data_IF_259509036662
#
_entry.id   IF_259509036662
#
_cell.length_a   1.000
_cell.length_b   1.000
_cell.length_c   1.000
_cell.angle_alpha   90.00
_cell.angle_beta   90.00
_cell.angle_gamma   90.00
#
_symmetry.space_group_name_H-M   'P 1'
#
loop_
_entity.id
_entity.type
_entity.pdbx_description
1 polymer ?
#
# COMPACT_ATOMS: atom_id res chain seq x y z
N UNK A 1 -8.84 72.55 -28.04
CA UNK A 1 -8.83 71.27 -29.45
C UNK A 1 -9.36 70.17 -28.55
N UNK A 2 -10.21 70.02 -29.00
CA UNK A 2 -11.61 68.60 -29.14
C UNK A 2 -10.65 67.55 -30.02
N UNK A 3 -11.23 65.85 -30.33
CA UNK A 3 -10.99 64.79 -30.54
C UNK A 3 -10.34 64.47 -30.37
N UNK A 4 -9.78 62.89 -30.00
CA UNK A 4 -11.48 62.11 -30.55
C UNK A 4 -11.42 60.22 -29.60
N UNK A 5 -12.36 59.95 -29.42
CA UNK A 5 -12.21 58.74 -28.79
C UNK A 5 -12.25 57.52 -29.87
N UNK A 6 -11.67 56.81 -30.13
CA UNK A 6 -12.29 55.37 -31.29
C UNK A 6 -12.04 54.19 -30.46
N UNK A 7 -13.59 54.16 -30.84
CA UNK A 7 -14.25 52.82 -30.14
C UNK A 7 -13.87 51.46 -31.44
N UNK A 8 -13.91 50.83 -30.73
CA UNK A 8 -13.66 49.10 -31.56
C UNK A 8 -14.33 48.35 -30.71
N UNK A 9 -15.79 47.76 -30.94
CA UNK A 9 -16.73 47.09 -30.67
C UNK A 9 -17.05 45.93 -31.75
N UNK A 10 -17.36 44.59 -31.02
CA UNK A 10 -17.97 43.67 -31.37
C UNK A 10 -16.52 42.58 -32.09
N UNK A 11 -16.50 41.22 -31.75
CA UNK A 11 -16.97 40.10 -32.76
C UNK A 11 -17.41 38.81 -31.57
N UNK A 12 -18.62 38.41 -31.17
CA UNK A 12 -18.97 37.40 -30.27
C UNK A 12 -19.33 36.61 -31.62
N UNK A 13 -18.32 35.68 -31.73
CA UNK A 13 -18.27 34.11 -32.61
C UNK A 13 -19.31 33.07 -31.44
N UNK A 14 -20.45 33.04 -31.92
CA UNK A 14 -21.16 31.62 -31.47
C UNK A 14 -20.25 30.48 -31.87
N UNK A 15 -20.21 29.35 -31.55
CA UNK A 15 -20.02 28.19 -31.86
C UNK A 15 -21.21 27.25 -31.66
N UNK A 16 -22.65 27.77 -32.19
CA UNK A 16 -23.52 26.21 -31.95
C UNK A 16 -23.24 25.20 -33.32
N UNK A 17 -23.05 24.50 -33.04
CA UNK A 17 -23.26 22.86 -33.85
C UNK A 17 -23.76 21.64 -32.75
N UNK A 18 -24.88 21.64 -32.86
CA UNK A 18 -25.89 20.14 -32.08
C UNK A 18 -25.27 19.44 -33.54
N UNK A 19 -24.81 18.22 -32.59
CA UNK A 19 -24.85 16.87 -33.30
C UNK A 19 -25.16 16.34 -32.15
N UNK A 20 -26.47 15.65 -31.68
CA UNK A 20 -26.65 14.62 -30.98
C UNK A 20 -27.15 13.54 -31.72
N UNK A 21 -26.39 12.69 -32.17
CA UNK A 21 -26.84 11.08 -32.73
C UNK A 21 -26.97 10.33 -31.47
N UNK A 22 -28.14 10.01 -31.08
CA UNK A 22 -28.64 9.31 -29.77
C UNK A 22 -27.43 8.03 -30.11
N UNK A 23 -26.92 8.14 -29.20
CA UNK A 23 -26.49 6.34 -28.40
C UNK A 23 -27.56 5.77 -27.79
N UNK A 24 -27.75 4.58 -28.64
CA UNK A 24 -28.41 3.08 -27.86
C UNK A 24 -27.91 3.38 -26.50
N UNK A 25 -29.81 2.84 -25.32
CA UNK A 25 -28.75 2.47 -24.34
C UNK A 25 -27.77 1.42 -24.11
N UNK A 26 -27.13 1.51 -23.92
CA UNK A 26 -25.87 0.21 -23.69
C UNK A 26 -26.38 -0.18 -22.09
N UNK A 27 -27.03 -1.15 -22.38
CA UNK A 27 -28.11 -1.92 -20.99
C UNK A 27 -26.76 -2.45 -20.26
N UNK A 28 -27.04 -1.72 -19.28
CA UNK A 28 -25.98 -2.00 -17.66
C UNK A 28 -26.02 -3.10 -17.64
N UNK A 29 -24.68 -4.40 -17.89
CA UNK A 29 -24.75 -5.60 -17.69
C UNK A 29 -24.77 -5.06 -16.00
N UNK A 30 -25.44 -5.70 -15.18
CA UNK A 30 -25.50 -6.08 -13.82
C UNK A 30 -23.90 -6.85 -13.34
N UNK A 31 -23.25 -5.80 -12.48
CA UNK A 31 -21.92 -6.55 -11.71
C UNK A 31 -22.71 -7.75 -10.49
N UNK A 32 -22.26 -8.75 -11.31
CA UNK A 32 -22.92 -9.53 -10.34
C UNK A 32 -22.48 -9.82 -9.29
N UNK A 33 -23.20 -9.27 -8.07
CA UNK A 33 -22.26 -9.41 -6.84
C UNK A 33 -21.84 -11.14 -6.56
N UNK A 34 -20.88 -11.04 -6.62
CA UNK A 34 -20.16 -12.25 -6.00
C UNK A 34 -20.54 -13.29 -5.33
N UNK A 35 -21.39 -13.99 -5.56
CA UNK A 35 -21.56 -15.33 -4.55
C UNK A 35 -21.07 -15.57 -3.08
N UNK A 36 -21.32 -15.00 -1.87
CA UNK A 36 -20.44 -14.94 -1.10
C UNK A 36 -20.61 -17.09 -0.83
N UNK A 37 -19.16 -17.53 -1.26
CA UNK A 37 -19.39 -18.36 -0.83
C UNK A 37 -19.13 -19.36 0.59
N UNK A 38 -20.40 -19.65 1.10
CA UNK A 38 -20.46 -20.07 2.78
C UNK A 38 -19.56 -21.18 3.19
N UNK A 39 -17.93 -20.67 3.16
CA UNK A 39 -17.12 -21.55 3.65
C UNK A 39 -17.25 -20.83 5.27
N UNK A 40 -16.91 -21.89 6.33
CA UNK A 40 -16.92 -22.02 7.45
C UNK A 40 -15.58 -20.99 7.61
N UNK A 41 -15.64 -19.96 8.65
CA UNK A 41 -14.50 -18.84 9.03
C UNK A 41 -12.95 -19.81 9.21
N UNK A 42 -12.15 -19.80 8.61
CA UNK A 42 -10.53 -20.31 8.82
C UNK A 42 -10.05 -19.91 10.64
N UNK A 43 -9.88 -20.63 11.39
CA UNK A 43 -9.41 -19.94 12.26
C UNK A 43 -7.55 -20.29 12.45
N UNK A 44 -7.16 -19.11 13.14
CA UNK A 44 -5.56 -19.64 13.61
C UNK A 44 -5.62 -20.36 14.54
N UNK A 45 -4.22 -20.99 15.05
CA UNK A 45 -4.10 -21.94 16.22
C UNK A 45 -3.29 -20.51 17.53
N UNK A 46 -3.47 -21.39 18.65
CA UNK A 46 -2.91 -21.01 20.03
C UNK A 46 -3.17 -19.64 20.55
N UNK A 47 -2.83 -19.09 21.30
CA UNK A 47 -3.68 -18.12 22.66
C UNK A 47 -4.01 -16.81 21.77
N UNK A 48 -3.52 -16.43 20.39
CA UNK A 48 -3.72 -15.25 19.52
C UNK A 48 -4.90 -15.75 18.57
N UNK A 49 -5.68 -16.82 19.07
CA UNK A 49 -6.67 -17.16 17.80
C UNK A 49 -7.49 -16.15 16.95
N UNK A 50 -7.73 -15.96 15.87
CA UNK A 50 -8.18 -15.41 15.40
C UNK A 50 -8.77 -15.93 14.00
N UNK A 51 -9.65 -15.17 13.15
CA UNK A 51 -10.18 -15.45 11.87
C UNK A 51 -9.22 -14.74 11.02
N UNK A 52 -9.14 -15.79 10.16
CA UNK A 52 -7.73 -15.76 8.97
C UNK A 52 -8.30 -15.03 7.63
N UNK A 53 -7.80 -14.06 7.61
CA UNK A 53 -8.39 -13.75 6.14
C UNK A 53 -7.74 -14.16 4.65
N UNK A 54 -8.91 -14.49 3.93
CA UNK A 54 -8.67 -14.94 2.33
C UNK A 54 -8.93 -14.14 1.46
N UNK A 55 -8.01 -13.92 0.36
CA UNK A 55 -8.60 -12.85 -1.06
C UNK A 55 -9.66 -13.97 -1.57
N UNK A 56 -10.81 -12.80 -1.99
CA UNK A 56 -11.81 -13.60 -2.27
C UNK A 56 -11.46 -14.21 -3.71
N UNK A 57 -12.46 -14.96 -4.32
CA UNK A 57 -12.34 -15.88 -5.50
C UNK A 57 -12.12 -14.75 -6.61
N UNK A 58 -11.02 -14.76 -7.75
CA UNK A 58 -10.58 -14.13 -8.80
C UNK A 58 -10.15 -12.59 -8.50
N UNK A 59 -9.98 -12.43 -7.13
CA UNK A 59 -9.07 -11.23 -6.86
C UNK A 59 -7.44 -11.75 -6.62
N UNK A 60 -6.86 -10.98 -7.40
CA UNK A 60 -5.27 -11.20 -7.00
C UNK A 60 -4.58 -10.97 -5.92
N UNK A 61 -4.15 -12.08 -5.58
CA UNK A 61 -3.76 -12.07 -4.00
C UNK A 61 -1.97 -12.09 -4.14
N UNK A 62 -1.26 -11.82 -5.23
CA UNK A 62 0.23 -11.80 -5.39
C UNK A 62 0.66 -10.71 -6.37
N UNK A 63 -0.14 -9.33 -5.18
CA UNK A 63 0.15 -7.66 -6.06
C UNK A 63 1.36 -7.83 -6.62
N UNK A 64 1.53 -6.96 -8.27
CA UNK A 64 2.68 -6.41 -8.37
C UNK A 64 2.34 -4.76 -8.86
N UNK A 65 1.36 -4.28 -8.16
CA UNK A 65 1.69 -2.81 -8.34
C UNK A 65 0.89 -2.46 -7.16
N UNK A 66 1.18 -0.69 -6.57
CA UNK A 66 0.06 -0.46 -5.63
C UNK A 66 -1.59 -0.85 -6.15
N UNK A 67 -1.63 -0.41 -7.13
CA UNK A 67 -3.42 -0.95 -7.44
C UNK A 67 -3.58 -1.91 -7.55
N UNK A 68 -3.43 -2.98 -7.52
CA UNK A 68 -3.44 -4.57 -7.40
C UNK A 68 -3.65 -4.82 -6.18
N UNK A 69 -2.93 -4.45 -4.86
CA UNK A 69 -3.09 -4.35 -3.79
C UNK A 69 -3.71 -3.29 -3.18
N UNK A 70 -4.30 -2.36 -3.82
CA UNK A 70 -5.56 -1.76 -3.27
C UNK A 70 -6.99 -2.33 -4.06
N UNK A 71 -7.04 -3.04 -4.94
CA UNK A 71 -8.04 -3.84 -5.13
C UNK A 71 -8.06 -4.76 -4.28
N UNK A 72 -6.87 -5.30 -3.62
CA UNK A 72 -7.34 -6.75 -2.76
C UNK A 72 -7.47 -6.31 -1.40
N UNK A 73 -6.97 -5.12 -1.21
CA UNK A 73 -7.37 -4.27 0.30
C UNK A 73 -9.42 -4.05 0.29
N UNK A 74 -9.61 -3.16 -0.74
CA UNK A 74 -10.77 -3.28 -1.16
C UNK A 74 -11.68 -4.39 -0.65
N UNK A 75 -11.31 -5.55 -1.40
CA UNK A 75 -12.22 -6.97 -1.71
C UNK A 75 -11.97 -6.95 -0.43
N UNK A 76 -10.65 -7.01 0.65
CA UNK A 76 -11.20 -7.75 2.51
C UNK A 76 -11.83 -7.40 3.13
N UNK A 77 -12.52 -8.05 3.80
CA UNK A 77 -13.63 -7.96 4.69
C UNK A 77 -12.83 -6.53 5.61
N UNK A 78 -14.20 -5.97 6.11
CA UNK A 78 -14.07 -4.74 7.11
C UNK A 78 -14.57 -4.71 8.66
N UNK A 79 -13.71 -4.47 9.44
CA UNK A 79 -12.53 -3.53 10.03
C UNK A 79 -11.85 -4.43 9.29
N UNK A 80 -10.15 -4.59 8.61
CA UNK A 80 -9.19 -4.92 7.67
C UNK A 80 -8.38 -4.40 8.97
N UNK A 81 -7.54 -5.74 9.23
CA UNK A 81 -6.39 -5.51 10.34
C UNK A 81 -4.89 -5.55 9.29
N UNK A 82 -3.52 -5.25 9.77
CA UNK A 82 -2.57 -6.00 9.33
C UNK A 82 -1.96 -7.16 8.89
N UNK A 83 -2.92 -7.60 10.19
CA UNK A 83 -2.72 -9.32 10.05
C UNK A 83 -3.35 -10.00 9.14
N UNK A 84 -4.63 -9.48 9.05
CA UNK A 84 -5.50 -9.91 7.50
C UNK A 84 -5.16 -9.79 6.56
N UNK A 85 -4.37 -8.22 6.08
CA UNK A 85 -3.87 -8.16 5.00
C UNK A 85 -2.77 -9.11 4.66
N UNK A 86 -1.94 -9.27 5.48
CA UNK A 86 -0.44 -10.24 5.17
C UNK A 86 -1.47 -12.15 5.70
N UNK A 87 -2.24 -12.59 6.09
CA UNK A 87 -3.14 -13.21 5.77
C UNK A 87 -3.58 -13.54 4.27
N UNK A 88 -3.99 -12.77 3.83
CA UNK A 88 -4.92 -12.80 2.26
C UNK A 88 -3.89 -12.71 1.61
N UNK A 89 -2.79 -12.34 1.46
CA UNK A 89 -1.44 -12.14 0.81
C UNK A 89 -0.74 -13.52 0.55
N UNK A 90 -0.58 -13.60 -0.84
CA UNK A 90 0.21 -15.22 -1.26
C UNK A 90 1.71 -15.03 -0.89
N UNK A 91 1.97 -16.12 0.22
CA UNK A 91 3.48 -16.68 0.54
C UNK A 91 3.45 -17.70 0.01
N UNK A 92 4.92 -18.43 0.42
CA UNK A 92 5.51 -17.86 1.41
C UNK A 92 6.33 -16.49 1.05
N UNK A 93 6.35 -15.73 1.97
CA UNK A 93 7.36 -14.57 1.65
C UNK A 93 8.65 -14.08 1.51
N UNK A 94 9.45 -12.99 0.48
CA UNK A 94 10.61 -12.96 0.45
C UNK A 94 10.73 -11.93 1.22
N UNK A 95 11.38 -11.68 2.39
CA UNK A 95 11.72 -10.85 3.32
C UNK A 95 13.09 -10.52 3.56
N UNK A 96 13.17 -8.83 3.58
CA UNK A 96 13.98 -8.44 4.20
C UNK A 96 13.59 -7.55 5.68
N UNK A 97 14.64 -7.31 6.44
CA UNK A 97 13.82 -6.54 7.68
C UNK A 97 14.96 -5.88 8.37
N UNK A 98 14.87 -4.70 9.30
CA UNK A 98 15.36 -3.68 9.83
C UNK A 98 15.15 -3.16 10.96
N UNK A 99 15.80 -2.82 12.66
CA UNK A 99 15.67 -2.22 12.98
C UNK A 99 15.99 -0.15 13.63
N UNK A 100 15.76 -0.41 12.44
CA UNK A 100 16.04 1.23 12.42
C UNK A 100 14.83 1.62 12.58
N UNK A 101 15.04 2.73 14.04
CA UNK A 101 14.31 3.37 14.55
C UNK A 101 14.07 4.93 13.45
N UNK A 102 15.46 5.49 12.99
CA UNK A 102 14.91 6.57 12.18
C UNK A 102 14.08 6.39 10.62
N UNK A 103 13.32 6.06 10.73
CA UNK A 103 12.05 6.02 9.48
C UNK A 103 10.79 6.56 9.71
N UNK A 104 10.26 7.34 8.45
CA UNK A 104 8.25 7.48 8.46
C UNK A 104 7.99 6.39 9.25
N UNK A 105 7.82 4.74 9.06
CA UNK A 105 7.27 3.94 9.54
C UNK A 105 8.52 2.60 11.02
N UNK A 106 9.21 3.70 11.98
CA UNK A 106 10.02 3.40 12.67
C UNK A 106 9.69 1.82 13.17
N UNK A 107 10.90 0.93 13.50
CA UNK A 107 10.80 -0.59 13.90
C UNK A 107 10.72 -0.53 15.50
N UNK A 108 9.97 -0.70 16.07
CA UNK A 108 10.05 -0.93 17.81
C UNK A 108 11.38 -1.57 17.63
N UNK A 109 11.67 -2.69 17.78
CA UNK A 109 13.19 -3.21 18.29
C UNK A 109 13.81 -4.02 17.27
N UNK A 110 14.89 -4.80 17.54
CA UNK A 110 15.34 -5.48 16.66
C UNK A 110 14.59 -6.71 16.82
N UNK A 111 14.09 -7.10 17.76
CA UNK A 111 12.93 -8.93 17.97
C UNK A 111 11.39 -8.29 17.19
N UNK A 112 11.44 -6.59 17.13
CA UNK A 112 9.73 -5.86 16.47
C UNK A 112 10.44 -5.58 15.06
N UNK A 113 10.93 -5.33 13.99
CA UNK A 113 11.65 -4.79 13.36
C UNK A 113 10.69 -4.41 12.48
N UNK A 114 10.92 -3.05 11.11
CA UNK A 114 10.16 -3.08 10.33
C UNK A 114 10.84 -4.32 8.95
N UNK A 115 9.62 -4.66 8.62
CA UNK A 115 9.61 -6.10 8.03
C UNK A 115 9.21 -5.83 6.48
N UNK A 116 10.02 -5.63 5.74
CA UNK A 116 10.08 -5.76 4.04
C UNK A 116 9.83 -6.80 3.39
N UNK A 117 8.22 -7.40 2.64
CA UNK A 117 7.82 -7.92 1.74
C UNK A 117 7.81 -7.53 0.35
N UNK A 118 8.55 -8.59 -0.30
CA UNK A 118 8.83 -8.33 -1.72
C UNK A 118 7.93 -8.99 -2.94
N UNK A 119 7.35 -8.27 -3.24
CA UNK A 119 6.54 -8.93 -4.42
C UNK A 119 6.92 -8.66 -5.73
N UNK A 120 7.00 -9.67 -6.36
CA UNK A 120 7.94 -9.69 -7.64
C UNK A 120 9.06 -9.09 -8.37
N UNK A 121 9.60 -7.72 -8.66
CA UNK A 121 10.98 -7.05 -7.96
C UNK A 121 10.48 -6.19 -7.98
N UNK A 122 9.58 -5.34 -7.62
CA UNK A 122 9.05 -3.85 -7.85
C UNK A 122 8.60 -3.42 -6.61
N UNK A 123 7.52 -4.27 -6.32
CA UNK A 123 6.58 -3.64 -5.08
C UNK A 123 7.45 -4.64 -3.63
N UNK A 124 7.21 -3.38 -3.10
CA UNK A 124 7.54 -3.46 -1.35
C UNK A 124 6.44 -2.93 -0.71
N UNK A 125 6.19 -3.76 0.25
CA UNK A 125 5.07 -3.65 1.55
C UNK A 125 5.91 -4.29 2.52
N UNK A 126 5.57 -2.76 3.38
CA UNK A 126 6.45 -2.64 4.97
C UNK A 126 5.38 -2.26 5.82
N UNK A 127 5.52 -3.40 6.86
CA UNK A 127 4.74 -4.06 8.26
C UNK A 127 5.80 -3.90 9.63
N UNK A 128 5.24 -2.92 10.28
CA UNK A 128 5.98 -3.45 12.24
C UNK A 128 4.77 -3.80 12.48
N UNK A 129 5.24 -4.86 13.29
CA UNK A 129 4.35 -5.83 13.97
C UNK A 129 3.58 -5.00 15.43
N UNK A 130 4.39 -4.20 15.75
CA UNK A 130 3.98 -3.73 16.98
C UNK A 130 4.40 -1.45 16.82
N UNK A 131 4.13 -1.07 17.78
CA UNK A 131 3.79 0.32 17.90
C UNK A 131 3.39 1.03 17.31
N UNK A 132 3.74 2.51 16.93
CA UNK A 132 3.15 3.52 16.17
C UNK A 132 3.47 2.99 14.32
N UNK A 133 4.62 2.88 14.17
CA UNK A 133 5.03 2.08 12.82
C UNK A 133 3.83 1.15 12.50
N UNK A 134 3.18 0.40 13.65
CA UNK A 134 2.44 -1.26 13.33
C UNK A 134 1.27 -0.61 12.96
N UNK A 135 0.65 0.83 13.48
CA UNK A 135 -0.70 1.29 13.21
C UNK A 135 -0.67 1.51 11.18
N UNK A 136 0.57 1.54 10.64
CA UNK A 136 0.16 1.81 9.21
C UNK A 136 0.99 0.67 8.40
N UNK A 137 0.81 1.06 7.31
CA UNK A 137 1.57 -0.69 6.00
C UNK A 137 1.92 0.91 5.25
N UNK A 138 3.62 0.59 4.69
CA UNK A 138 4.16 1.73 3.82
C UNK A 138 4.18 0.54 2.76
N UNK A 139 4.09 1.15 1.47
CA UNK A 139 3.97 0.76 -0.27
C UNK A 139 4.60 1.75 -1.06
N UNK A 140 6.16 0.84 -1.82
CA UNK A 140 7.03 1.73 -2.30
C UNK A 140 6.95 0.49 -3.67
N UNK A 141 6.87 1.06 -4.78
CA UNK A 141 6.91 0.69 -5.88
C UNK A 141 8.00 1.25 -6.98
N UNK A 142 9.08 0.09 -7.04
CA UNK A 142 10.43 0.36 -7.58
C UNK A 142 10.54 1.16 -9.31
N UNK A 143 10.84 1.85 -10.02
CA UNK A 143 10.95 2.39 -11.32
C UNK A 143 11.86 2.16 -11.80
N UNK A 144 12.13 2.01 -13.04
CA UNK A 144 13.12 1.26 -13.98
C UNK A 144 14.36 2.29 -14.01
N UNK A 145 14.31 3.43 -13.30
CA UNK A 145 15.20 4.74 -13.03
C UNK A 145 15.72 4.69 -11.96
N UNK A 146 15.24 3.93 -11.25
CA UNK A 146 15.83 3.66 -9.41
C UNK A 146 15.33 4.83 -9.03
N UNK A 147 14.09 5.06 -9.20
CA UNK A 147 13.28 5.78 -7.60
C UNK A 147 12.29 4.51 -7.39
N UNK A 148 11.41 5.43 -6.84
CA UNK A 148 10.21 4.87 -5.93
C UNK A 148 9.26 5.70 -5.96
N UNK A 149 8.16 5.44 -6.41
CA UNK A 149 7.19 5.92 -5.47
C UNK A 149 6.52 5.44 -4.49
N UNK A 150 5.94 6.10 -3.54
CA UNK A 150 5.77 5.67 -2.10
C UNK A 150 4.31 5.95 -1.49
N UNK A 151 3.62 5.51 -0.93
CA UNK A 151 2.44 5.63 -0.04
C UNK A 151 1.96 4.49 1.40
N UNK A 152 1.53 5.13 1.78
CA UNK A 152 0.96 4.99 3.34
C UNK A 152 -0.58 4.31 3.61
N UNK A 153 -0.63 3.63 3.98
CA UNK A 153 -2.52 3.52 4.64
C UNK A 153 -2.70 3.05 6.20
N UNK A 154 -3.47 3.81 6.95
CA UNK A 154 -3.67 3.39 8.16
C UNK A 154 -4.83 2.04 8.66
N UNK A 155 -3.82 1.68 9.53
CA UNK A 155 -5.16 0.47 10.16
C UNK A 155 -5.86 0.37 11.13
N UNK A 156 -6.83 0.32 11.50
CA UNK A 156 -7.65 -1.06 10.89
C UNK A 156 -8.25 -0.26 9.75
N UNK A 157 -8.37 -0.73 8.57
CA UNK A 157 -9.02 -0.10 7.76
C UNK A 157 -10.43 -0.75 7.71
N UNK A 158 -11.45 0.64 7.94
CA UNK A 158 -12.79 0.67 8.20
C UNK A 158 -13.87 0.39 6.95
N UNK A 159 -12.84 0.91 5.75
CA UNK A 159 -14.23 1.02 4.66
C UNK A 159 -13.09 1.16 3.54
N UNK A 160 -13.90 0.89 2.17
CA UNK A 160 -13.75 1.07 1.31
C UNK A 160 -12.23 2.19 1.13
N UNK A 161 -11.46 2.13 0.24
CA UNK A 161 -10.07 3.66 0.23
C UNK A 161 -10.84 3.50 -1.24
N UNK A 162 -10.43 5.19 -1.20
CA UNK A 162 -10.02 5.72 -2.79
C UNK A 162 -8.64 5.04 -3.38
N UNK A 163 -8.70 4.89 -4.41
CA UNK A 163 -7.35 4.21 -5.14
C UNK A 163 -6.32 5.40 -5.15
N UNK A 164 -6.32 6.07 -4.77
CA UNK A 164 -4.86 7.41 -4.35
C UNK A 164 -5.20 7.78 -2.98
N UNK A 165 -5.46 7.34 -2.05
CA UNK A 165 -5.38 6.98 -0.76
C UNK A 165 -4.42 7.11 -0.31
N UNK A 166 -3.46 5.61 -0.81
CA UNK A 166 -1.87 5.60 -0.20
C UNK A 166 -1.18 6.68 -0.49
N UNK A 167 -1.29 7.32 -1.55
CA UNK A 167 -0.73 8.70 -1.99
C UNK A 167 -1.24 10.04 -0.82
N UNK A 168 -2.03 10.00 -0.86
CA UNK A 168 -3.15 11.51 -0.37
C UNK A 168 -2.54 11.24 1.20
N UNK A 169 -2.46 10.53 1.71
CA UNK A 169 -2.21 10.22 3.02
C UNK A 169 -0.80 10.72 3.81
N UNK A 170 -0.03 11.10 3.04
CA UNK A 170 1.29 10.93 3.07
C UNK A 170 1.84 12.80 2.08
N UNK A 171 0.82 13.07 1.89
CA UNK A 171 0.96 14.51 1.57
C UNK A 171 0.93 15.57 2.75
N UNK A 172 1.97 16.59 2.27
CA UNK A 172 2.46 17.63 3.33
C UNK A 172 1.23 18.79 3.14
N UNK A 173 0.46 19.24 3.90
CA UNK A 173 -0.24 20.23 3.83
C UNK A 173 0.12 21.17 3.15
N UNK A 174 -0.41 21.73 2.04
CA UNK A 174 -0.03 22.75 1.61
C UNK A 174 0.90 23.25 1.01
N UNK A 175 1.65 22.20 0.40
CA UNK A 175 3.15 22.13 -0.17
C UNK A 175 3.45 20.71 -1.59
N UNK A 176 3.98 20.92 -2.75
CA UNK A 176 3.90 19.86 -3.91
C UNK A 176 5.27 19.26 -3.32
N UNK A 177 4.33 18.11 -2.51
CA UNK A 177 5.14 17.19 -1.72
C UNK A 177 4.60 16.32 -1.24
N UNK A 178 5.55 15.49 -0.67
CA UNK A 178 5.04 14.59 0.84
C UNK A 178 5.85 14.48 1.89
N UNK A 179 5.67 13.45 2.93
CA UNK A 179 6.38 13.79 4.01
C UNK A 179 7.42 12.54 3.83
N UNK A 180 7.56 12.20 2.96
CA UNK A 180 8.77 10.86 2.31
C UNK A 180 9.74 11.63 1.67
N UNK A 181 9.94 13.06 0.79
CA UNK A 181 10.38 13.99 0.76
C UNK A 181 11.32 14.38 1.59
N UNK A 182 11.34 15.20 2.67
CA UNK A 182 12.10 14.81 3.68
C UNK A 182 13.38 13.98 3.86
N UNK A 183 13.24 12.57 3.60
CA UNK A 183 13.97 11.39 3.94
C UNK A 183 14.69 11.09 2.60
N UNK A 184 14.04 11.40 1.55
CA UNK A 184 14.00 10.90 0.01
C UNK A 184 14.11 12.09 -1.39
N UNK A 185 15.39 12.40 -1.46
CA UNK A 185 15.39 13.30 -2.41
C UNK A 185 16.12 13.01 -3.40
N UNK A 186 15.92 13.62 -4.86
CA UNK A 186 14.60 14.72 -5.05
C UNK A 186 13.27 14.16 -5.02
N UNK A 187 12.21 14.65 -4.71
CA UNK A 187 10.79 14.31 -4.66
C UNK A 187 10.17 15.00 -5.66
N UNK A 188 9.55 13.80 -7.17
CA UNK A 188 8.52 14.86 -8.02
C UNK A 188 7.61 13.69 -8.38
N UNK A 189 6.58 14.83 -9.11
CA UNK A 189 5.64 14.08 -9.36
C UNK A 189 5.91 12.66 -10.38
N UNK A 190 5.07 11.34 -9.91
CA UNK A 190 5.95 10.43 -10.31
C UNK A 190 5.47 9.72 -12.05
N UNK A 191 4.74 10.66 -12.26
CA UNK A 191 3.91 10.49 -14.10
C UNK A 191 2.49 10.30 -13.91
N UNK A 192 2.78 10.54 -15.54
CA UNK A 192 0.52 10.44 -16.23
C UNK A 192 0.14 8.72 -15.83
N UNK A 193 1.24 7.68 -15.31
CA UNK A 193 0.83 6.34 -15.35
C UNK A 193 0.21 6.46 -13.49
N UNK A 194 0.15 7.47 -13.00
CA UNK A 194 0.15 7.53 -11.58
C UNK A 194 -1.03 8.26 -11.14
N UNK A 195 -1.47 8.63 -10.25
CA UNK A 195 -2.27 9.84 -9.24
C UNK A 195 -1.62 11.11 -9.26
N UNK A 196 -2.39 12.08 -9.57
CA UNK A 196 -1.80 13.54 -9.21
C UNK A 196 -1.12 13.29 -8.04
N UNK A 197 -1.71 12.75 -7.05
CA UNK A 197 -1.19 12.99 -5.42
C UNK A 197 0.79 11.60 -5.50
N UNK A 198 0.20 11.30 -5.93
CA UNK A 198 1.76 10.11 -6.66
C UNK A 198 2.74 11.02 -6.48
N UNK A 199 3.81 10.76 -5.51
CA UNK A 199 5.70 11.55 -6.22
C UNK A 199 6.63 9.88 -5.89
N UNK A 200 7.31 10.63 -6.76
CA UNK A 200 8.37 10.22 -6.90
C UNK A 200 9.88 10.21 -6.20
N UNK A 201 10.41 9.63 -5.83
CA UNK A 201 11.83 9.79 -4.82
C UNK A 201 13.18 8.81 -4.92
N UNK A 202 14.05 9.03 -4.88
CA UNK A 202 15.12 8.46 -4.57
C UNK A 202 14.75 6.87 -4.12
N UNK A 203 15.43 5.75 -4.41
CA UNK A 203 15.22 4.35 -3.78
C UNK A 203 16.12 4.40 -3.05
N UNK A 204 16.30 4.71 -1.52
CA UNK A 204 17.28 4.40 -0.27
C UNK A 204 17.25 2.65 0.55
N UNK A 205 18.13 2.16 0.35
CA UNK A 205 18.52 1.14 0.97
C UNK A 205 18.52 1.27 2.05
N UNK A 206 17.98 0.60 3.06
CA UNK A 206 18.27 -0.11 4.38
C UNK A 206 19.92 -0.18 4.93
N UNK A 207 20.29 0.68 5.93
CA UNK A 207 21.49 0.13 6.57
C UNK A 207 21.68 -1.10 6.75
N UNK A 208 22.70 -1.96 6.32
CA UNK A 208 23.16 -2.75 6.53
C UNK A 208 23.34 -3.76 8.07
N UNK A 209 23.69 -2.65 8.59
CA UNK A 209 24.41 -3.00 9.87
C UNK A 209 23.16 -3.39 10.99
N UNK A 210 21.74 -2.26 10.63
CA UNK A 210 21.08 -2.35 11.23
C UNK A 210 19.88 -3.94 10.68
N UNK A 211 20.40 -4.59 9.72
CA UNK A 211 19.69 -5.76 9.05
C UNK A 211 19.45 -6.68 10.63
N UNK A 212 18.06 -7.39 10.33
CA UNK A 212 17.54 -8.59 11.13
C UNK A 212 17.44 -9.85 10.50
N UNK A 213 17.46 -10.69 11.33
CA UNK A 213 17.32 -12.53 10.02
C UNK A 213 15.72 -12.40 9.99
N UNK A 214 15.82 -13.35 9.87
CA UNK A 214 14.52 -14.28 9.51
C UNK A 214 13.94 -14.76 10.97
N UNK A 215 15.52 -15.77 11.08
CA UNK A 215 15.77 -16.12 12.25
C UNK A 215 15.14 -15.85 13.24
N UNK A 216 15.82 -14.61 13.32
CA UNK A 216 15.39 -13.88 15.16
C UNK A 216 13.85 -13.42 14.97
N UNK A 217 13.25 -13.09 13.71
CA UNK A 217 11.40 -12.98 14.17
C UNK A 217 10.97 -14.12 13.96
N UNK A 218 11.17 -14.94 13.88
CA UNK A 218 10.49 -16.65 13.68
C UNK A 218 10.65 -16.98 15.10
N UNK A 219 11.82 -17.00 16.18
CA UNK A 219 12.54 -16.66 17.48
C UNK A 219 10.84 -16.16 18.09
N UNK A 220 11.22 -14.88 17.89
CA UNK A 220 9.55 -13.76 18.53
C UNK A 220 8.31 -14.44 18.05
N UNK A 221 8.24 -14.94 16.56
CA UNK A 221 7.04 -15.57 16.31
C UNK A 221 6.81 -17.07 17.34
N UNK A 222 7.31 -17.40 17.34
CA UNK A 222 7.39 -18.66 18.25
C UNK A 222 7.11 -18.91 19.17
N UNK A 223 7.45 -17.54 20.05
CA UNK A 223 6.63 -16.87 21.49
C UNK A 223 5.08 -16.43 21.14
N UNK A 224 4.90 -16.09 20.50
CA UNK A 224 3.30 -15.91 19.95
C UNK A 224 2.35 -17.15 20.23
N UNK A 225 2.84 -18.43 19.90
CA UNK A 225 2.25 -19.53 19.81
C UNK A 225 1.99 -20.05 21.56
N UNK A 226 2.30 -19.50 22.59
CA UNK A 226 2.45 -19.95 24.01
C UNK A 226 1.39 -19.08 25.08
N UNK A 227 2.23 -17.11 23.87
CA UNK A 227 2.07 -16.15 24.48
C UNK A 227 1.09 -15.03 23.93
N UNK A 228 0.13 -14.28 24.49
CA UNK A 228 -1.05 -12.77 24.12
C UNK A 228 -0.16 -11.91 24.05
N UNK A 229 0.68 -11.39 22.95
CA UNK A 229 0.98 -9.78 22.66
C UNK A 229 0.48 -9.37 21.53
N UNK A 230 0.47 -7.88 21.44
CA UNK A 230 -0.03 -7.29 20.07
C UNK A 230 0.97 -7.17 18.97
N UNK A 231 2.13 -7.41 19.01
CA UNK A 231 2.45 -8.18 18.00
C UNK A 231 2.03 -9.50 17.07
N UNK A 232 1.55 -9.91 18.17
CA UNK A 232 1.34 -11.98 17.54
C UNK A 232 0.55 -12.07 16.34
N UNK A 233 -0.34 -11.31 16.38
CA UNK A 233 -1.33 -11.89 14.91
C UNK A 233 -0.15 -11.41 13.86
N UNK A 234 0.65 -10.34 13.90
CA UNK A 234 0.78 -10.18 12.79
C UNK A 234 2.58 -11.15 12.27
N UNK A 235 3.29 -11.45 13.28
CA UNK A 235 4.47 -12.70 13.51
C UNK A 235 3.66 -13.73 13.12
N UNK A 236 2.49 -13.83 13.26
CA UNK A 236 1.99 -15.24 13.16
C UNK A 236 1.40 -15.37 11.64
N UNK A 237 0.56 -14.70 11.08
CA UNK A 237 0.73 -14.03 10.01
C UNK A 237 1.98 -14.36 9.00
N UNK A 238 2.59 -13.54 9.10
CA UNK A 238 3.97 -13.63 8.68
C UNK A 238 4.78 -15.00 8.27
N UNK A 239 4.38 -15.92 9.00
CA UNK A 239 4.82 -17.76 9.09
C UNK A 239 3.77 -18.65 8.57
N UNK A 240 2.60 -17.97 8.63
CA UNK A 240 1.28 -18.68 8.36
C UNK A 240 1.46 -19.78 7.09
N UNK A 241 2.08 -18.82 5.83
CA UNK A 241 1.87 -19.36 4.98
C UNK A 241 3.46 -20.53 3.98
N UNK A 242 3.79 -20.44 5.58
CA UNK A 242 5.28 -20.78 5.19
C UNK A 242 6.16 -20.28 5.80
N UNK A 243 7.38 -21.18 5.85
CA UNK A 243 9.10 -20.21 6.39
C UNK A 243 9.56 -19.09 5.45
N UNK A 244 9.67 -17.71 5.42
CA UNK A 244 9.54 -17.13 4.70
C UNK A 244 11.10 -17.17 4.37
N UNK A 245 11.60 -16.58 3.10
CA UNK A 245 13.08 -16.84 2.45
C UNK A 245 13.98 -15.16 2.64
N UNK A 246 14.89 -14.83 2.84
CA UNK A 246 15.66 -13.60 3.46
C UNK A 246 16.00 -13.22 1.16
N UNK A 247 15.96 -11.65 1.45
CA UNK A 247 16.03 -10.95 0.38
C UNK A 247 16.57 -9.93 0.59
N UNK A 248 18.32 -9.49 -0.06
CA UNK A 248 19.00 -8.53 -0.32
C UNK A 248 18.64 -7.58 -1.13
N UNK A 249 18.19 -5.93 -0.47
CA UNK A 249 18.11 -4.80 -1.55
C UNK A 249 19.27 -4.75 -2.52
N UNK A 250 20.43 -5.44 -2.37
CA UNK A 250 21.85 -4.53 -2.81
C UNK A 250 21.73 -5.57 -4.37
N UNK A 251 21.08 -7.33 -4.32
CA UNK A 251 20.79 -8.06 -5.46
C UNK A 251 18.96 -7.82 -6.16
N UNK A 252 18.49 -6.38 -6.27
CA UNK A 252 17.38 -6.25 -6.94
C UNK A 252 17.94 -4.95 -8.11
#
# INVERSE_FOLDING_TARGET
>A
MSLGLGFFSIATSACNQKNSTAAAPVKAAAIETPEVENSEPTMSTGPNARILCKAPKGVNNDPRTIDELMTLINALPKPMTVACLIDALKGPFKVNATSNNFSGQPAYSSDLPRIFLLFGTQLFVAVVPKGEGGKAVEVSYRLANGSSVKGELHFPVTENLAVDAPYTSIITSGQSGTICGGCHFPEVWAGAEFPISAFASSFVLPIPEMNVTISRINKRAKICATEVADECPVLEALFYQGMPTAFKFEDL
#
